data_IF_455072709697
#
_entry.id   IF_455072709697
#
_cell.length_a   1.000
_cell.length_b   1.000
_cell.length_c   1.000
_cell.angle_alpha   90.00
_cell.angle_beta   90.00
_cell.angle_gamma   90.00
#
_symmetry.space_group_name_H-M   'P 1'
#
loop_
_entity.id
_entity.type
_entity.pdbx_description
1 polymer ?
#
# COMPACT_ATOMS: atom_id res chain seq x y z
N UNK A 1 21.92 10.93 -7.27
CA UNK A 1 21.37 11.10 -5.80
C UNK A 1 21.18 12.61 -5.93
N UNK A 2 20.12 12.84 -6.61
CA UNK A 2 19.50 14.73 -6.45
C UNK A 2 20.97 15.11 -7.49
N UNK A 3 21.48 14.84 -8.44
CA UNK A 3 22.07 14.89 -9.24
C UNK A 3 23.17 14.86 -9.15
N UNK A 4 23.68 14.22 -8.00
CA UNK A 4 25.37 13.78 -7.68
C UNK A 4 25.45 12.44 -7.96
N UNK A 5 26.58 11.79 -8.60
CA UNK A 5 26.86 10.77 -9.12
C UNK A 5 28.09 10.25 -7.94
N UNK A 6 27.87 8.90 -7.53
CA UNK A 6 28.98 8.32 -6.78
C UNK A 6 29.57 7.18 -7.80
N UNK A 7 31.26 7.18 -7.62
CA UNK A 7 31.58 5.88 -8.31
C UNK A 7 32.33 4.54 -7.73
N UNK A 8 31.52 4.79 -5.87
CA UNK A 8 32.41 4.40 -4.48
C UNK A 8 31.26 3.69 -4.10
N UNK A 9 31.17 2.83 -3.70
CA UNK A 9 30.63 2.40 -2.01
C UNK A 9 31.24 3.56 -0.96
N UNK A 10 32.46 4.11 -1.05
CA UNK A 10 33.03 4.82 0.14
C UNK A 10 32.74 6.59 0.18
N UNK A 11 32.58 6.56 -1.63
CA UNK A 11 31.89 7.73 -1.79
C UNK A 11 30.66 8.22 -1.18
N UNK A 12 29.62 7.05 -1.58
CA UNK A 12 28.48 6.79 -1.27
C UNK A 12 28.06 6.90 0.56
N UNK A 13 29.59 6.30 1.22
CA UNK A 13 29.25 6.45 2.54
C UNK A 13 29.77 8.01 3.41
N UNK A 14 30.40 8.48 2.51
CA UNK A 14 31.21 9.64 2.99
C UNK A 14 29.96 10.31 3.26
N UNK A 15 29.22 10.57 1.64
CA UNK A 15 28.05 10.99 1.15
C UNK A 15 26.70 11.34 2.41
N UNK A 16 26.43 9.64 2.61
CA UNK A 16 25.80 9.54 3.66
C UNK A 16 25.76 9.69 4.78
N UNK A 17 26.87 10.06 5.68
CA UNK A 17 27.17 10.81 6.78
C UNK A 17 27.27 11.91 6.97
N UNK A 18 27.46 12.87 5.77
CA UNK A 18 26.98 14.35 5.58
C UNK A 18 25.10 14.08 5.79
N UNK A 19 24.67 13.31 5.54
CA UNK A 19 23.18 13.29 6.00
C UNK A 19 22.85 13.27 6.74
N UNK A 20 23.49 12.77 7.76
CA UNK A 20 22.94 12.09 9.33
C UNK A 20 23.61 12.74 10.04
N UNK A 21 24.56 14.21 9.98
CA UNK A 21 25.21 15.30 10.41
C UNK A 21 24.53 16.18 10.48
N UNK A 22 24.28 16.46 9.17
CA UNK A 22 23.94 18.04 8.78
C UNK A 22 22.31 18.00 7.82
N UNK A 23 21.83 17.10 7.33
CA UNK A 23 20.63 16.49 6.43
C UNK A 23 19.53 17.29 7.51
N UNK A 24 18.32 17.55 6.89
CA UNK A 24 17.25 17.23 7.37
C UNK A 24 16.63 16.35 7.93
N UNK A 25 15.39 15.84 8.63
CA UNK A 25 15.16 15.04 9.33
C UNK A 25 14.95 13.51 8.02
N UNK A 26 14.20 13.69 7.27
CA UNK A 26 14.11 12.84 6.28
C UNK A 26 15.77 12.46 5.67
N UNK A 27 16.69 13.26 5.21
CA UNK A 27 18.10 12.99 5.01
C UNK A 27 18.53 12.23 5.53
N UNK A 28 18.51 12.72 7.22
CA UNK A 28 19.22 11.80 8.00
C UNK A 28 19.01 10.42 8.20
N UNK A 29 17.62 10.10 8.17
CA UNK A 29 17.24 8.68 8.05
C UNK A 29 17.50 7.84 6.63
N UNK A 30 17.56 8.89 5.43
CA UNK A 30 18.08 8.32 4.29
C UNK A 30 20.06 7.69 4.23
N UNK A 31 20.68 8.46 5.42
CA UNK A 31 21.74 8.75 5.24
C UNK A 31 22.30 7.29 6.24
N UNK A 32 21.34 7.52 7.20
CA UNK A 32 21.07 6.29 8.29
C UNK A 32 21.15 4.93 7.35
N UNK A 33 19.74 4.62 6.71
CA UNK A 33 19.63 3.80 6.24
C UNK A 33 20.67 3.51 5.20
N UNK A 34 21.60 4.44 4.25
CA UNK A 34 22.43 3.84 3.12
C UNK A 34 23.72 3.23 4.11
N UNK A 35 23.87 4.10 5.12
CA UNK A 35 24.84 3.35 6.11
C UNK A 35 24.65 2.19 6.78
N UNK A 36 23.29 1.76 7.09
CA UNK A 36 22.88 0.36 7.02
C UNK A 36 23.18 -0.60 6.31
N UNK A 37 22.81 0.11 4.70
CA UNK A 37 22.92 -0.93 3.56
C UNK A 37 24.17 -1.00 3.09
N UNK A 38 25.15 -0.71 3.51
CA UNK A 38 26.59 -0.51 2.74
C UNK A 38 27.79 -1.46 4.28
N UNK A 39 26.53 -1.74 5.28
CA UNK A 39 27.46 -2.47 6.68
C UNK A 39 28.53 -3.53 6.36
N UNK A 40 29.11 -4.34 6.87
CA UNK A 40 28.92 -5.68 6.69
C UNK A 40 27.95 -6.79 7.32
N UNK A 41 26.96 -6.22 8.16
CA UNK A 41 26.06 -7.23 8.28
C UNK A 41 25.24 -7.58 7.34
N UNK A 42 24.39 -9.17 7.37
CA UNK A 42 24.32 -9.92 5.94
C UNK A 42 22.40 -9.44 6.05
N UNK A 43 21.49 -8.38 7.05
CA UNK A 43 20.58 -8.01 7.00
C UNK A 43 20.44 -6.57 7.60
N UNK A 44 19.10 -6.17 6.95
CA UNK A 44 18.63 -4.84 7.56
C UNK A 44 17.68 -5.14 9.01
N UNK A 45 17.22 -4.25 9.38
CA UNK A 45 15.88 -4.07 10.39
C UNK A 45 15.08 -3.39 9.94
N UNK A 46 14.17 -3.30 9.94
CA UNK A 46 12.47 -2.52 9.37
C UNK A 46 11.80 -2.72 10.28
N UNK A 47 10.94 -1.60 10.03
CA UNK A 47 9.88 -1.56 11.35
C UNK A 47 8.83 -1.95 10.58
N UNK A 48 7.04 -2.97 11.00
CA UNK A 48 6.21 -3.12 10.70
C UNK A 48 5.13 -2.00 10.62
N UNK A 49 4.32 -1.56 9.86
CA UNK A 49 3.49 -0.02 10.52
C UNK A 49 2.50 -0.66 11.60
N UNK A 50 2.53 -1.68 12.50
CA UNK A 50 1.36 -1.89 13.68
C UNK A 50 0.47 -2.04 13.29
N UNK A 51 -0.30 -2.71 12.30
CA UNK A 51 -1.74 -3.13 12.75
C UNK A 51 -2.21 -2.92 13.76
N UNK A 52 -1.57 -3.52 14.70
CA UNK A 52 -2.10 -4.28 16.31
C UNK A 52 -1.37 -2.81 17.40
N UNK A 53 -0.86 -2.17 16.73
CA UNK A 53 0.07 -1.04 17.39
C UNK A 53 0.89 -1.06 18.50
N UNK A 54 1.70 -2.01 18.19
CA UNK A 54 3.36 -2.39 18.82
C UNK A 54 3.66 -2.52 17.11
N UNK A 55 4.53 -1.41 16.53
CA UNK A 55 5.78 -1.99 15.56
C UNK A 55 6.53 -2.61 16.18
N UNK A 56 7.02 -4.18 15.40
CA UNK A 56 7.49 -4.96 15.42
C UNK A 56 8.77 -5.24 14.44
N UNK A 57 10.06 -5.30 15.41
CA UNK A 57 11.09 -5.10 14.26
C UNK A 57 11.53 -6.33 13.75
N UNK A 58 11.77 -6.22 12.42
CA UNK A 58 11.58 -7.82 11.37
C UNK A 58 13.54 -7.30 10.87
N UNK A 59 13.89 -8.39 11.31
CA UNK A 59 15.35 -8.97 10.32
C UNK A 59 15.30 -9.24 8.79
N UNK A 60 15.36 -8.47 7.98
CA UNK A 60 15.35 -9.24 6.68
C UNK A 60 16.90 -8.88 6.08
N UNK A 61 16.69 -10.29 5.03
CA UNK A 61 18.50 -10.74 4.76
C UNK A 61 18.90 -9.51 3.41
N UNK A 62 19.88 -9.13 3.27
CA UNK A 62 20.46 -8.31 2.27
C UNK A 62 20.40 -9.06 1.58
N UNK A 63 20.36 -10.32 0.94
CA UNK A 63 20.16 -10.70 -0.61
C UNK A 63 19.26 -10.76 -0.85
N UNK A 64 17.83 -11.33 0.38
CA UNK A 64 16.59 -10.91 0.05
C UNK A 64 15.81 -9.55 -0.77
N UNK A 65 16.64 -8.62 0.39
CA UNK A 65 16.40 -7.53 -0.32
C UNK A 65 16.68 -6.93 -1.63
N UNK A 66 17.88 -7.77 -2.02
CA UNK A 66 18.47 -7.02 -3.17
C UNK A 66 18.05 -8.17 -4.37
N UNK A 67 17.24 -9.35 -4.40
CA UNK A 67 16.46 -10.37 -5.18
C UNK A 67 14.87 -9.43 -5.21
N UNK A 68 14.54 -9.09 -4.46
CA UNK A 68 12.71 -7.80 -4.39
C UNK A 68 13.82 -7.27 -5.32
N UNK A 69 14.50 -6.14 -5.13
CA UNK A 69 15.02 -4.85 -5.84
C UNK A 69 14.82 -4.86 -7.46
N UNK A 70 15.92 -6.45 -7.89
CA UNK A 70 16.04 -6.82 -9.21
C UNK A 70 14.95 -6.93 -9.67
N UNK A 71 14.20 -8.26 -9.04
CA UNK A 71 12.50 -8.33 -9.27
C UNK A 71 11.71 -7.22 -9.98
N UNK A 72 12.05 -6.18 -9.39
CA UNK A 72 11.35 -4.55 -9.50
C UNK A 72 11.98 -4.30 -10.86
N UNK A 73 12.83 -3.80 -10.99
CA UNK A 73 14.19 -3.31 -11.65
C UNK A 73 14.02 -4.07 -13.06
N UNK A 74 13.79 -5.46 -13.52
CA UNK A 74 13.75 -6.55 -14.45
C UNK A 74 12.24 -6.10 -15.04
N UNK A 75 10.92 -6.40 -14.17
CA UNK A 75 9.89 -6.28 -14.50
C UNK A 75 9.08 -4.73 -14.84
N UNK A 76 10.23 -3.68 -14.58
CA UNK A 76 9.54 -2.43 -15.06
C UNK A 76 10.40 -2.01 -15.68
N UNK A 77 11.29 -2.75 -16.31
CA UNK A 77 12.94 -2.09 -17.07
C UNK A 77 13.02 -0.95 -17.07
N UNK A 78 13.46 -0.51 -15.27
CA UNK A 78 13.97 0.30 -14.77
C UNK A 78 16.12 0.18 -14.61
N UNK A 79 16.60 0.08 -15.82
CA UNK A 79 17.64 0.12 -15.95
C UNK A 79 18.47 1.16 -15.44
N UNK A 80 20.03 1.36 -15.88
CA UNK A 80 21.15 2.66 -15.51
C UNK A 80 20.23 3.81 -15.65
N UNK A 81 20.52 4.88 -15.00
CA UNK A 81 20.38 6.26 -15.36
C UNK A 81 18.71 6.51 -15.65
N UNK A 82 17.78 5.44 -15.22
CA UNK A 82 16.55 5.85 -14.65
C UNK A 82 16.36 6.92 -13.87
N UNK A 83 15.95 7.92 -14.19
CA UNK A 83 15.37 9.20 -13.11
C UNK A 83 14.19 8.86 -12.50
N UNK A 84 14.69 8.76 -11.19
CA UNK A 84 13.66 8.33 -9.83
C UNK A 84 13.03 8.92 -8.93
N UNK A 85 11.79 9.47 -7.91
CA UNK A 85 11.95 10.10 -7.19
C UNK A 85 11.39 8.95 -5.90
N UNK A 86 12.00 9.75 -5.01
CA UNK A 86 12.12 8.95 -3.73
C UNK A 86 11.26 10.03 -3.12
N UNK A 87 10.03 9.77 -2.83
CA UNK A 87 8.95 11.14 -1.65
C UNK A 87 8.13 10.10 -0.51
N UNK A 88 8.86 8.57 -0.36
CA UNK A 88 8.00 8.02 0.74
C UNK A 88 9.24 8.35 1.99
N UNK A 89 8.35 8.19 3.53
CA UNK A 89 9.68 8.03 4.31
C UNK A 89 10.56 6.61 4.27
N UNK A 90 11.91 6.92 4.71
CA UNK A 90 13.08 6.15 4.67
C UNK A 90 13.30 5.28 5.78
N UNK A 91 12.25 5.09 6.72
CA UNK A 91 11.89 4.55 8.36
C UNK A 91 11.50 3.19 7.54
N UNK A 92 10.39 3.18 6.90
CA UNK A 92 9.74 2.07 6.38
C UNK A 92 10.38 1.23 5.05
N UNK A 93 10.07 0.15 4.91
CA UNK A 93 10.83 -0.93 3.91
C UNK A 93 10.29 -0.33 2.22
N UNK A 94 8.82 0.55 2.00
CA UNK A 94 8.78 1.28 0.86
C UNK A 94 10.14 2.00 0.32
N UNK A 95 10.20 3.00 1.63
CA UNK A 95 11.29 3.88 0.99
C UNK A 95 12.99 3.56 0.89
N UNK A 96 12.67 2.64 1.80
CA UNK A 96 14.40 1.84 1.59
C UNK A 96 14.51 1.21 0.74
N UNK A 97 13.27 0.44 -0.33
CA UNK A 97 13.42 -0.39 -1.32
C UNK A 97 13.46 0.56 -2.42
N UNK A 98 13.17 1.58 -2.40
CA UNK A 98 13.86 2.98 -3.43
C UNK A 98 15.15 3.18 -3.67
N UNK A 99 16.06 3.44 -2.33
CA UNK A 99 17.28 3.53 -1.98
C UNK A 99 18.14 2.14 -2.50
N UNK A 100 17.50 1.12 -2.02
CA UNK A 100 18.16 -0.37 -2.83
C UNK A 100 17.99 -0.66 -4.01
N UNK A 101 16.87 -0.37 -4.88
CA UNK A 101 16.96 0.00 -6.12
C UNK A 101 17.82 0.81 -6.96
N UNK A 102 17.87 1.94 -6.23
CA UNK A 102 18.61 2.95 -7.05
C UNK A 102 20.26 2.38 -7.20
N UNK A 103 20.49 2.30 -6.22
CA UNK A 103 21.77 2.04 -5.25
C UNK A 103 22.41 0.15 -6.61
N UNK A 104 21.31 -0.40 -6.65
CA UNK A 104 21.87 -1.78 -7.42
C UNK A 104 21.58 -1.42 -8.69
N UNK A 105 20.85 -0.57 -9.34
CA UNK A 105 20.65 -0.46 -10.67
C UNK A 105 21.20 0.72 -11.09
N UNK A 106 21.69 1.54 -10.58
CA UNK A 106 22.56 2.99 -10.70
C UNK A 106 21.59 4.06 -11.25
N UNK A 107 20.61 4.39 -10.54
CA UNK A 107 19.75 5.44 -10.92
C UNK A 107 20.13 6.69 -10.34
N UNK A 108 19.73 7.66 -11.21
CA UNK A 108 19.64 9.12 -10.72
C UNK A 108 18.25 9.05 -9.75
N UNK A 109 18.38 9.03 -8.56
CA UNK A 109 17.33 8.91 -7.44
C UNK A 109 17.49 10.68 -7.15
N UNK A 110 15.94 11.27 -7.57
CA UNK A 110 15.81 12.78 -6.70
C UNK A 110 15.26 12.33 -5.27
N UNK A 111 15.48 12.62 -4.29
CA UNK A 111 15.02 12.15 -2.60
C UNK A 111 14.24 14.18 -2.51
N UNK A 112 12.65 14.11 -1.92
CA UNK A 112 12.43 14.67 -1.45
C UNK A 112 11.55 14.46 -0.17
N UNK A 113 11.06 15.61 1.19
CA UNK A 113 10.70 15.08 2.05
C UNK A 113 9.25 14.43 2.12
N UNK A 114 8.87 13.36 3.09
CA UNK A 114 7.46 12.83 2.61
C UNK A 114 6.35 13.88 2.92
N UNK A 115 5.91 14.00 1.67
CA UNK A 115 4.56 15.34 1.65
C UNK A 115 3.50 14.85 1.04
N UNK A 116 2.42 15.55 0.74
CA UNK A 116 0.78 15.23 0.19
C UNK A 116 1.27 15.12 -0.87
N UNK A 117 1.81 16.19 -1.57
CA UNK A 117 2.07 16.75 -2.92
C UNK A 117 3.52 16.81 -3.49
N UNK A 118 4.33 15.38 -3.77
CA UNK A 118 5.64 15.52 -3.90
C UNK A 118 5.97 15.98 -4.94
N UNK A 119 5.03 16.38 -6.35
CA UNK A 119 5.41 16.70 -7.67
C UNK A 119 5.24 18.33 -8.02
N UNK A 120 4.61 19.14 -6.33
CA UNK A 120 4.30 20.52 -6.70
C UNK A 120 5.68 21.08 -7.10
N UNK A 121 6.25 20.98 -6.72
CA UNK A 121 7.27 21.96 -6.59
C UNK A 121 8.98 21.74 -7.31
N UNK A 122 8.58 20.58 -8.77
CA UNK A 122 9.65 20.36 -9.57
C UNK A 122 8.87 20.20 -10.92
N UNK A 123 9.88 20.65 -11.34
CA UNK A 123 9.76 20.72 -13.41
C UNK A 123 10.58 19.30 -13.76
N UNK A 124 10.82 18.55 -12.70
CA UNK A 124 11.49 16.86 -13.31
C UNK A 124 10.41 16.40 -13.67
N UNK A 125 11.03 15.68 -14.91
CA UNK A 125 9.87 14.21 -15.16
C UNK A 125 10.34 13.27 -14.94
N UNK A 126 10.31 12.37 -14.37
CA UNK A 126 10.68 11.13 -13.60
C UNK A 126 10.71 10.02 -14.67
N UNK A 127 11.13 9.38 -14.07
CA UNK A 127 10.56 7.62 -15.41
C UNK A 127 10.22 6.83 -14.25
N UNK A 128 10.39 6.62 -12.68
CA UNK A 128 9.48 5.83 -11.92
C UNK A 128 9.70 6.90 -11.03
N UNK A 129 8.42 6.52 -10.16
CA UNK A 129 8.31 6.81 -8.92
C UNK A 129 7.30 5.62 -8.00
N UNK A 130 7.27 6.05 -6.36
CA UNK A 130 6.24 5.12 -6.15
C UNK A 130 5.66 5.92 -4.78
N UNK A 131 4.68 5.83 -4.82
CA UNK A 131 3.45 6.79 -3.84
C UNK A 131 2.50 5.80 -3.00
N UNK A 132 1.98 6.45 -2.13
CA UNK A 132 0.65 5.92 -1.39
C UNK A 132 -0.61 6.47 -1.95
N UNK A 133 -1.89 5.74 -1.81
CA UNK A 133 -2.83 6.56 -2.65
C UNK A 133 -3.25 7.54 -2.03
N UNK A 134 -2.97 8.19 -1.10
CA UNK A 134 -3.23 9.74 -0.28
C UNK A 134 -2.39 10.52 -0.87
N UNK A 135 -0.60 9.86 -1.66
CA UNK A 135 -0.04 11.15 -2.39
C UNK A 135 -0.22 11.11 -3.48
N UNK A 136 -0.89 9.92 -4.22
CA UNK A 136 -1.56 10.44 -5.85
C UNK A 136 -2.92 11.15 -5.90
N UNK A 137 -3.41 11.08 -4.77
CA UNK A 137 -4.99 12.00 -5.09
C UNK A 137 -4.37 13.55 -5.19
N UNK A 138 -3.59 13.66 -3.84
CA UNK A 138 -2.53 15.40 -3.63
C UNK A 138 -2.04 15.21 -5.03
N UNK A 139 -1.58 14.49 -5.86
CA UNK A 139 -0.34 14.77 -7.04
C UNK A 139 -1.19 14.65 -8.32
N UNK A 140 -2.68 14.27 -8.37
CA UNK A 140 -3.33 13.98 -9.24
C UNK A 140 -2.88 15.23 -11.16
N UNK A 141 -2.83 16.44 -10.79
CA UNK A 141 -2.69 17.11 -11.74
C UNK A 141 -1.04 17.60 -12.38
N UNK A 142 -0.40 16.70 -11.36
CA UNK A 142 0.93 16.69 -11.57
C UNK A 142 1.47 15.45 -11.97
N UNK A 143 1.02 14.20 -11.82
CA UNK A 143 1.15 13.02 -12.18
C UNK A 143 2.00 12.67 -13.71
N UNK A 144 1.39 13.48 -14.71
CA UNK A 144 2.22 13.33 -16.10
C UNK A 144 3.69 13.77 -15.67
N UNK A 145 4.64 13.96 -14.75
CA UNK A 145 5.81 14.20 -14.72
C UNK A 145 6.52 12.57 -14.47
N UNK A 146 5.71 11.67 -14.20
CA UNK A 146 6.15 10.49 -13.72
C UNK A 146 5.57 9.54 -14.71
N UNK A 147 6.41 9.26 -15.74
CA UNK A 147 6.10 7.84 -17.04
C UNK A 147 5.34 6.52 -16.17
N UNK A 148 6.07 5.91 -15.07
CA UNK A 148 5.58 4.56 -14.35
C UNK A 148 5.40 4.66 -12.75
N UNK A 149 4.28 4.65 -12.10
CA UNK A 149 4.37 5.07 -11.04
C UNK A 149 3.81 3.43 -10.37
N UNK A 150 3.69 3.27 -9.77
CA UNK A 150 3.96 1.92 -8.42
C UNK A 150 2.91 2.89 -7.47
N UNK A 151 2.26 2.18 -6.93
CA UNK A 151 1.11 2.32 -5.95
C UNK A 151 1.04 1.62 -4.88
N UNK A 152 1.39 1.70 -3.72
CA UNK A 152 1.63 0.74 -2.67
C UNK A 152 0.89 1.10 -1.23
N UNK A 153 1.18 0.33 -0.12
CA UNK A 153 1.05 0.53 1.16
C UNK A 153 -0.97 0.99 1.47
N UNK A 154 -1.94 0.58 0.81
CA UNK A 154 -2.73 0.36 0.60
C UNK A 154 -3.85 0.25 -0.11
N UNK A 155 -5.18 -0.05 -0.44
CA UNK A 155 -5.91 -0.40 -1.54
C UNK A 155 -6.26 1.31 -2.54
N UNK A 156 -6.38 1.61 -3.42
CA UNK A 156 -7.01 2.73 -4.08
C UNK A 156 -8.33 2.81 -4.04
N UNK A 157 -8.94 3.94 -3.47
CA UNK A 157 -10.26 4.08 -3.66
C UNK A 157 -10.62 4.17 -5.48
N UNK A 158 -11.82 3.73 -5.50
CA UNK A 158 -12.49 2.99 -6.84
C UNK A 158 -12.88 4.81 -7.55
N UNK A 159 -13.15 5.91 -7.15
CA UNK A 159 -13.04 6.99 -7.23
C UNK A 159 -11.52 7.40 -8.25
N UNK A 160 -10.30 6.86 -7.21
CA UNK A 160 -9.39 7.34 -7.81
C UNK A 160 -9.00 6.89 -8.50
N UNK A 161 -9.36 5.11 -8.87
CA UNK A 161 -8.99 4.58 -9.80
C UNK A 161 -9.76 5.12 -11.40
N UNK A 162 -10.84 5.60 -11.17
CA UNK A 162 -11.71 6.31 -12.10
C UNK A 162 -10.67 7.72 -13.06
N UNK A 163 -10.07 8.02 -11.46
CA UNK A 163 -9.72 9.47 -12.37
C UNK A 163 -8.34 9.21 -12.89
N UNK A 164 -7.45 7.97 -12.49
CA UNK A 164 -6.06 7.56 -13.19
C UNK A 164 -6.42 6.98 -14.47
N UNK A 165 -7.63 6.73 -14.93
CA UNK A 165 -7.41 6.38 -16.07
C UNK A 165 -7.75 7.45 -17.76
N UNK A 166 -7.56 8.66 -17.22
CA UNK A 166 -7.25 9.92 -17.58
C UNK A 166 -5.66 10.44 -17.90
N UNK A 167 -4.92 9.98 -17.36
CA UNK A 167 -3.99 10.37 -16.98
C UNK A 167 -2.57 9.66 -17.65
N UNK A 168 -2.11 10.15 -18.38
CA UNK A 168 -0.77 9.51 -19.40
C UNK A 168 0.23 8.52 -18.62
N UNK A 169 0.79 8.49 -17.21
CA UNK A 169 0.91 7.95 -16.70
C UNK A 169 0.97 6.47 -16.34
N UNK A 170 1.63 5.39 -16.62
CA UNK A 170 1.32 4.37 -16.33
C UNK A 170 1.34 3.78 -14.50
N UNK A 171 0.09 3.27 -14.09
CA UNK A 171 -0.02 3.04 -13.11
C UNK A 171 0.06 2.07 -12.81
N UNK A 172 0.30 1.53 -11.42
CA UNK A 172 0.14 -0.17 -10.67
C UNK A 172 -0.22 0.08 -9.58
N UNK A 173 -1.18 -0.59 -8.78
CA UNK A 173 -1.54 -0.74 -7.79
C UNK A 173 -0.64 -1.94 -7.43
N UNK A 174 0.33 -2.44 -6.41
CA UNK A 174 1.16 -3.35 -5.78
C UNK A 174 0.43 -3.77 -4.95
N UNK A 175 0.74 -5.07 -4.63
CA UNK A 175 0.28 -6.36 -3.38
C UNK A 175 1.44 -6.38 -3.04
N UNK A 176 1.90 -6.38 -1.61
CA UNK A 176 2.68 -6.69 -1.01
C UNK A 176 2.59 -6.14 0.47
N UNK A 177 3.73 -7.01 1.41
CA UNK A 177 3.58 -6.53 3.08
C UNK A 177 5.43 -6.42 2.98
N UNK A 178 5.62 -6.49 4.56
CA UNK A 178 7.11 -6.12 5.09
C UNK A 178 7.44 -7.45 5.11
N UNK A 179 6.84 -8.38 5.21
CA UNK A 179 7.43 -10.01 5.53
C UNK A 179 7.79 -10.61 3.82
N UNK A 180 7.15 -10.02 2.84
CA UNK A 180 7.62 -10.20 1.62
C UNK A 180 8.41 -9.06 1.10
N UNK A 181 9.04 -7.91 1.96
CA UNK A 181 9.96 -7.02 1.52
C UNK A 181 9.58 -5.95 0.78
N UNK A 182 8.98 -6.53 -0.33
CA UNK A 182 8.12 -5.17 -0.97
C UNK A 182 6.70 -5.88 -1.37
N UNK A 183 6.71 -5.55 -3.04
CA UNK A 183 5.18 -6.01 -3.45
C UNK A 183 5.93 -7.13 -4.64
N UNK A 184 5.00 -8.20 -4.44
CA UNK A 184 5.44 -9.73 -5.25
C UNK A 184 4.53 -9.73 -6.25
N UNK A 185 3.36 -8.60 -6.21
CA UNK A 185 2.46 -8.90 -7.40
C UNK A 185 1.88 -7.54 -7.58
N UNK A 186 1.56 -7.10 -8.69
CA UNK A 186 1.29 -5.83 -9.62
C UNK A 186 -0.23 -6.11 -10.62
N UNK A 187 -0.92 -4.95 -10.66
CA UNK A 187 -2.07 -4.62 -11.36
C UNK A 187 -2.16 -3.16 -12.08
N UNK A 188 -2.22 -3.42 -13.44
CA UNK A 188 -1.75 -1.91 -13.88
C UNK A 188 -3.63 -1.81 -13.69
N UNK A 189 -3.42 -0.21 -13.41
CA UNK A 189 -4.46 0.30 -12.85
C UNK A 189 -5.47 1.03 -14.23
N UNK A 190 -4.08 1.62 -15.46
CA UNK A 190 -4.76 2.31 -16.51
C UNK A 190 -4.29 1.98 -17.62
N UNK A 191 -4.18 2.34 -18.69
CA UNK A 191 -3.90 1.88 -19.96
C UNK A 191 -3.99 0.87 -20.68
N UNK A 192 -3.50 0.45 -21.88
CA UNK A 192 -3.86 -0.76 -22.23
C UNK A 192 -3.49 -1.89 -21.54
N UNK A 193 -2.84 -2.24 -20.55
CA UNK A 193 -2.58 -3.35 -20.11
C UNK A 193 -3.22 -3.63 -18.74
N UNK A 194 -4.15 -2.66 -18.55
CA UNK A 194 -5.49 -2.88 -17.58
C UNK A 194 -5.81 -3.99 -17.37
N UNK A 195 -5.86 -4.59 -15.80
CA UNK A 195 -6.56 -5.42 -15.64
C UNK A 195 -7.38 -5.20 -13.89
N UNK A 196 -8.30 -6.56 -13.86
CA UNK A 196 -8.92 -6.21 -12.50
C UNK A 196 -8.04 -7.10 -10.97
N UNK A 197 -7.05 -8.52 -12.13
CA UNK A 197 -6.40 -8.53 -11.22
C UNK A 197 -4.87 -8.58 -10.49
N UNK A 198 -4.89 -8.80 -9.66
CA UNK A 198 -3.24 -8.85 -9.46
C UNK A 198 -2.31 -10.18 -10.47
N UNK A 199 -1.35 -10.07 -10.97
CA UNK A 199 0.21 -10.49 -11.73
C UNK A 199 1.00 -10.92 -10.77
N UNK A 200 1.35 -12.11 -10.59
CA UNK A 200 2.62 -12.50 -9.86
C UNK A 200 3.95 -11.80 -10.34
N UNK A 201 5.05 -11.03 -10.01
CA UNK A 201 6.43 -11.08 -10.17
C UNK A 201 6.82 -12.10 -10.66
N UNK A 202 8.08 -12.48 -11.41
CA UNK A 202 8.49 -13.72 -11.51
C UNK A 202 9.19 -14.48 -10.32
N UNK A 203 8.85 -15.57 -10.45
CA UNK A 203 9.17 -17.06 -9.83
C UNK A 203 8.36 -16.83 -8.04
N UNK A 204 7.48 -15.68 -8.61
CA UNK A 204 6.01 -15.98 -7.45
C UNK A 204 5.34 -16.64 -8.09
N UNK A 205 4.71 -17.65 -6.65
CA UNK A 205 3.54 -18.25 -7.05
C UNK A 205 2.24 -18.76 -5.56
N UNK A 206 1.21 -18.62 -6.14
CA UNK A 206 0.04 -17.96 -4.88
C UNK A 206 -0.88 -19.98 -5.08
N UNK A 207 -1.20 -19.97 -3.68
CA UNK A 207 -1.90 -20.99 -3.32
C UNK A 207 -2.93 -20.47 -1.82
N UNK A 208 -4.06 -21.55 -1.75
CA UNK A 208 -4.87 -21.07 -0.43
C UNK A 208 -4.74 -22.05 0.39
N UNK A 209 -5.41 -21.51 1.34
CA UNK A 209 -5.17 -22.15 3.15
C UNK A 209 -6.58 -22.60 2.78
N UNK A 210 -6.97 -23.29 3.71
CA UNK A 210 -8.67 -23.97 4.16
C UNK A 210 -9.92 -22.64 4.83
N UNK A 211 -9.13 -21.98 4.68
CA UNK A 211 -10.09 -20.18 4.88
C UNK A 211 -9.80 -19.31 3.66
N UNK A 212 -9.23 -20.12 2.37
CA UNK A 212 -9.43 -19.06 1.15
C UNK A 212 -8.66 -17.94 1.19
N UNK A 213 -7.87 -17.81 2.21
CA UNK A 213 -6.76 -17.13 2.59
C UNK A 213 -5.22 -17.22 1.82
N UNK A 214 -4.59 -16.30 1.00
CA UNK A 214 -3.62 -15.98 0.06
C UNK A 214 -2.22 -16.73 0.96
N UNK A 215 -1.71 -17.80 0.23
CA UNK A 215 -0.37 -18.17 0.43
C UNK A 215 0.86 -18.12 -0.16
N UNK A 216 2.05 -16.98 0.32
CA UNK A 216 2.86 -16.78 -1.29
C UNK A 216 4.08 -17.97 -1.06
N UNK A 217 4.42 -18.38 -2.27
CA UNK A 217 5.58 -18.96 -2.03
C UNK A 217 6.70 -17.82 -3.31
N UNK A 218 7.49 -17.41 -2.99
CA UNK A 218 8.49 -16.36 -3.34
C UNK A 218 9.95 -16.82 -2.49
N UNK A 219 10.61 -17.78 -3.64
CA UNK A 219 12.10 -18.56 -2.79
C UNK A 219 13.17 -17.85 -3.02
N UNK A 220 13.10 -16.72 -3.94
CA UNK A 220 14.11 -15.75 -3.97
C UNK A 220 14.12 -14.35 -2.59
N UNK A 221 12.89 -14.26 -2.18
CA UNK A 221 12.88 -13.23 -1.01
C UNK A 221 12.83 -13.90 0.18
N UNK A 222 12.14 -15.07 0.47
CA UNK A 222 11.99 -16.17 1.87
C UNK A 222 11.80 -17.14 1.68
N UNK A 223 13.02 -18.38 2.58
CA UNK A 223 12.84 -19.83 2.37
C UNK A 223 11.38 -20.62 3.06
N UNK A 224 10.77 -19.96 3.75
CA UNK A 224 9.08 -20.15 3.78
C UNK A 224 8.33 -19.63 3.40
N UNK A 225 7.02 -20.18 2.62
CA UNK A 225 5.92 -19.69 2.24
C UNK A 225 5.09 -18.75 3.28
N UNK A 226 4.92 -17.66 3.14
CA UNK A 226 4.13 -16.56 3.80
C UNK A 226 2.61 -17.15 3.89
N UNK A 227 2.16 -17.51 4.83
CA UNK A 227 0.97 -17.23 5.51
C UNK A 227 0.07 -15.83 5.56
N UNK A 228 -0.82 -15.23 5.04
CA UNK A 228 -1.34 -14.35 4.75
C UNK A 228 -3.14 -14.33 5.39
N UNK A 229 -3.53 -13.05 6.09
CA UNK A 229 -4.85 -13.16 6.50
C UNK A 229 -5.33 -12.78 5.21
N UNK A 230 -5.32 -12.60 4.01
CA UNK A 230 -5.84 -12.17 3.19
C UNK A 230 -6.78 -12.63 2.58
N UNK A 231 -8.09 -12.83 1.92
CA UNK A 231 -9.15 -13.47 1.67
C UNK A 231 -8.73 -13.19 -0.49
N UNK A 232 -8.86 -14.09 -1.35
CA UNK A 232 -8.49 -13.73 -2.19
C UNK A 232 -9.47 -14.81 -3.30
N UNK A 233 -10.10 -14.22 -4.81
CA UNK A 233 -10.67 -15.38 -5.37
C UNK A 233 -9.11 -15.51 -6.33
N UNK A 234 -8.51 -16.90 -6.21
CA UNK A 234 -7.31 -17.39 -6.79
C UNK A 234 -7.79 -17.53 -7.99
N UNK A 235 -7.23 -16.82 -9.61
CA UNK A 235 -7.81 -17.23 -10.87
C UNK A 235 -6.75 -18.51 -11.27
N UNK A 236 -5.29 -18.54 -10.99
CA UNK A 236 -4.00 -19.40 -11.28
C UNK A 236 -2.92 -19.16 -10.51
N UNK A 237 -1.59 -19.63 -10.63
CA UNK A 237 -0.97 -19.37 -9.36
C UNK A 237 -0.10 -18.70 -9.63
N UNK A 238 -0.54 -17.74 -10.34
CA UNK A 238 0.13 -16.18 -10.86
C UNK A 238 -0.73 -14.95 -10.48
N UNK A 239 -1.89 -15.39 -10.16
CA UNK A 239 -2.62 -14.60 -10.41
C UNK A 239 -3.94 -14.23 -9.41
N UNK A 240 -4.64 -13.55 -8.63
CA UNK A 240 -5.70 -13.76 -8.12
C UNK A 240 -6.46 -11.98 -8.12
N UNK A 241 -7.51 -12.33 -7.28
CA UNK A 241 -8.45 -11.20 -6.75
C UNK A 241 -8.54 -10.86 -5.54
N UNK A 242 -7.79 -9.98 -4.76
CA UNK A 242 -8.19 -9.48 -3.89
C UNK A 242 -9.44 -9.19 -3.20
N UNK A 243 -9.89 -9.48 -2.34
CA UNK A 243 -11.53 -9.57 -2.16
C UNK A 243 -11.65 -9.15 -0.41
N UNK A 244 -10.72 -9.34 0.64
CA UNK A 244 -10.56 -8.55 1.82
C UNK A 244 -9.83 -9.13 3.16
N UNK A 245 -9.91 -8.71 3.95
CA UNK A 245 -9.39 -9.27 5.44
C UNK A 245 -10.16 -10.33 5.76
N UNK A 246 -9.40 -11.86 6.15
CA UNK A 246 -10.22 -12.70 7.18
C UNK A 246 -10.65 -12.12 8.57
N UNK A 247 -9.93 -11.43 8.86
CA UNK A 247 -9.67 -10.43 9.95
C UNK A 247 -11.29 -9.73 10.39
N UNK A 248 -11.51 -9.18 9.44
CA UNK A 248 -12.94 -8.46 9.31
C UNK A 248 -13.98 -8.93 8.26
N UNK A 249 -14.01 -10.84 8.13
CA UNK A 249 -15.20 -11.06 7.44
C UNK A 249 -16.12 -10.90 8.32
N UNK A 250 -17.41 -10.21 8.17
CA UNK A 250 -18.81 -10.40 8.95
C UNK A 250 -19.62 -11.93 8.49
N UNK A 251 -20.34 -12.33 9.57
CA UNK A 251 -20.91 -13.66 9.51
C UNK A 251 -22.98 -13.30 9.82
N UNK A 252 -23.37 -12.74 8.96
CA UNK A 252 -24.84 -12.59 8.96
C UNK A 252 -25.66 -13.56 8.54
N UNK A 253 -26.49 -14.12 9.48
CA UNK A 253 -27.17 -14.78 9.36
C UNK A 253 -26.71 -16.45 8.64
N UNK A 254 -25.19 -16.40 8.70
CA UNK A 254 -24.86 -17.79 8.16
C UNK A 254 -23.97 -17.47 6.64
N UNK A 255 -23.65 -16.02 6.50
CA UNK A 255 -23.48 -15.68 4.88
C UNK A 255 -22.39 -14.93 5.24
N UNK A 256 -21.04 -14.72 4.39
CA UNK A 256 -19.86 -14.14 5.03
C UNK A 256 -19.74 -13.44 3.84
N UNK A 257 -19.65 -11.66 4.02
CA UNK A 257 -19.47 -10.75 4.26
C UNK A 257 -18.41 -10.06 4.19
N UNK A 258 -17.89 -9.50 2.65
CA UNK A 258 -16.68 -8.86 2.41
C UNK A 258 -16.57 -7.70 2.89
N UNK A 259 -16.49 -7.05 3.76
CA UNK A 259 -16.24 -5.18 3.96
C UNK A 259 -15.85 -4.59 2.67
N UNK A 260 -14.77 -4.94 2.55
CA UNK A 260 -13.91 -4.33 1.57
C UNK A 260 -15.16 -3.99 -0.16
N UNK A 261 -15.58 -5.39 -0.29
CA UNK A 261 -16.03 -6.13 -1.31
C UNK A 261 -17.20 -4.57 -1.46
N UNK A 262 -17.84 -4.39 0.02
CA UNK A 262 -19.49 -3.72 -0.06
C UNK A 262 -18.93 -2.49 0.04
N UNK A 263 -17.20 -2.25 0.57
CA UNK A 263 -17.19 -0.73 0.58
C UNK A 263 -16.76 -0.14 -0.48
N UNK A 264 -15.94 -1.34 -1.76
CA UNK A 264 -15.99 -0.71 -3.34
C UNK A 264 -17.24 -0.57 -3.72
N UNK A 265 -18.18 -1.29 -3.53
CA UNK A 265 -19.56 -1.01 -4.34
C UNK A 265 -20.08 0.19 -3.86
N UNK A 266 -20.05 0.82 -2.28
CA UNK A 266 -20.34 1.96 -1.95
C UNK A 266 -19.99 3.26 -2.10
N UNK A 267 -18.65 3.27 -2.45
CA UNK A 267 -17.29 4.78 -2.52
C UNK A 267 -18.19 4.97 -4.03
N UNK A 268 -18.49 4.56 -4.89
CA UNK A 268 -19.10 5.92 -6.00
C UNK A 268 -20.28 6.34 -5.75
N UNK A 269 -20.80 6.52 -4.50
CA UNK A 269 -21.79 6.91 -3.48
C UNK A 269 -21.58 8.03 -2.73
N UNK A 270 -20.35 7.43 -2.05
CA UNK A 270 -20.16 7.83 -0.77
C UNK A 270 -18.79 8.82 -1.14
N UNK A 271 -19.31 10.07 -0.93
CA UNK A 271 -17.48 10.50 -0.56
C UNK A 271 -16.93 10.92 0.26
N UNK A 272 -17.70 10.85 1.35
CA UNK A 272 -16.94 10.55 3.13
C UNK A 272 -16.05 9.42 3.05
N UNK A 273 -14.98 10.11 3.89
CA UNK A 273 -14.60 8.37 4.77
C UNK A 273 -15.60 7.19 5.22
N UNK A 274 -15.47 6.54 5.14
CA UNK A 274 -16.42 5.63 5.79
C UNK A 274 -15.98 4.30 5.68
N UNK A 275 -16.23 3.07 6.51
CA UNK A 275 -16.13 2.16 6.35
C UNK A 275 -17.04 0.55 6.68
N UNK A 276 -17.79 -0.39 6.16
CA UNK A 276 -18.13 -1.56 6.89
C UNK A 276 -17.74 -2.19 8.14
N UNK A 277 -18.24 -2.59 9.15
CA UNK A 277 -17.80 -3.36 10.03
C UNK A 277 -19.12 -4.06 10.29
N UNK A 278 -19.30 -5.04 11.99
CA UNK A 278 -20.03 -5.74 12.64
C UNK A 278 -20.76 -5.44 13.31
N UNK A 279 -21.77 -5.79 13.91
CA UNK A 279 -22.29 -5.30 15.59
C UNK A 279 -23.20 -6.82 15.85
N UNK A 280 -23.17 -7.36 17.09
CA UNK A 280 -23.64 -8.31 17.57
C UNK A 280 -25.32 -8.59 17.51
N UNK A 281 -25.75 -9.20 16.77
CA UNK A 281 -27.25 -9.03 16.23
C UNK A 281 -27.90 -10.58 16.86
N UNK A 282 -28.65 -10.52 17.20
CA UNK A 282 -29.33 -11.93 18.05
C UNK A 282 -30.11 -12.80 17.09
N UNK A 283 -30.63 -12.43 15.99
CA UNK A 283 -31.47 -12.97 14.80
C UNK A 283 -30.26 -13.26 13.49
N UNK A 284 -29.09 -12.63 13.52
CA UNK A 284 -28.30 -12.88 12.48
C UNK A 284 -26.63 -13.63 13.28
N UNK A 285 -26.54 -13.51 14.48
CA UNK A 285 -24.97 -13.48 14.97
C UNK A 285 -24.73 -12.10 14.99
N UNK A 286 -24.27 -11.83 13.40
CA UNK A 286 -23.80 -10.25 13.41
C UNK A 286 -24.54 -9.75 12.44
N UNK A 287 -24.76 -8.20 12.34
CA UNK A 287 -25.30 -7.65 11.55
C UNK A 287 -24.35 -6.56 10.84
N UNK A 288 -24.41 -6.09 9.54
CA UNK A 288 -23.48 -5.44 8.44
C UNK A 288 -24.13 -3.85 9.13
N UNK A 289 -23.31 -2.60 9.36
CA UNK A 289 -23.28 -1.54 10.17
C UNK A 289 -22.31 -0.61 9.18
N UNK A 290 -22.55 0.40 8.41
CA UNK A 290 -21.91 1.47 8.06
C UNK A 290 -21.41 2.34 8.83
N UNK A 291 -20.12 2.17 9.57
CA UNK A 291 -19.39 3.61 9.91
C UNK A 291 -19.13 4.86 8.85
N UNK A 292 -19.41 6.28 9.03
CA UNK A 292 -19.29 7.19 8.53
C UNK A 292 -18.51 8.32 9.08
N UNK A 293 -17.57 8.78 8.77
CA UNK A 293 -17.03 10.09 9.04
C UNK A 293 -17.50 11.90 9.00
N UNK A 294 -18.64 11.79 9.45
CA UNK A 294 -19.19 13.11 9.89
C UNK A 294 -19.62 13.77 10.97
N UNK A 295 -19.59 15.11 10.86
CA UNK A 295 -19.99 15.92 12.02
C UNK A 295 -22.07 16.00 12.22
N UNK A 296 -22.44 15.08 11.33
CA UNK A 296 -23.83 15.19 11.09
C UNK A 296 -24.10 14.00 11.33
N UNK A 297 -25.47 13.76 12.22
CA UNK A 297 -25.60 12.63 12.28
C UNK A 297 -26.69 11.88 11.19
N UNK A 298 -26.44 10.79 10.61
CA UNK A 298 -27.10 10.18 9.44
C UNK A 298 -28.01 8.77 9.98
N UNK A 299 -28.85 8.80 8.66
CA UNK A 299 -29.68 7.59 9.21
C UNK A 299 -29.81 6.73 7.70
N UNK A 300 -30.04 5.31 8.49
CA UNK A 300 -30.25 4.36 6.83
C UNK A 300 -31.04 4.95 5.39
N UNK A 301 -32.15 6.01 5.90
CA UNK A 301 -32.81 6.63 4.55
C UNK A 301 -31.99 7.53 3.63
N UNK A 302 -30.86 7.80 4.31
CA UNK A 302 -30.05 9.29 3.67
C UNK A 302 -29.01 7.98 2.42
N UNK A 303 -29.49 6.62 2.53
CA UNK A 303 -28.40 5.62 1.52
C UNK A 303 -29.66 4.72 0.93
N UNK A 304 -30.74 4.89 1.17
CA UNK A 304 -31.39 4.06 0.65
C UNK A 304 -31.66 3.67 -0.26
N UNK A 305 -31.41 4.21 -1.71
CA UNK A 305 -31.00 3.72 -2.92
C UNK A 305 -29.89 3.42 -3.34
N UNK A 306 -29.23 3.63 -2.56
CA UNK A 306 -27.39 3.58 -2.76
C UNK A 306 -27.77 1.69 -2.30
N UNK A 307 -28.50 1.38 -0.97
CA UNK A 307 -28.26 0.37 -0.84
C UNK A 307 -29.38 -0.81 -1.51
N UNK A 308 -29.80 -0.36 -2.34
CA UNK A 308 -30.23 -1.21 -3.24
C UNK A 308 -29.31 -2.13 -4.44
N UNK A 309 -28.35 -1.48 -4.70
CA UNK A 309 -27.61 -2.22 -4.91
C UNK A 309 -26.44 -2.98 -4.89
N UNK A 310 -26.88 -3.43 -3.62
CA UNK A 310 -26.59 -4.08 -2.26
C UNK A 310 -27.47 -5.76 -2.28
N UNK A 311 -26.75 -6.63 -2.02
CA UNK A 311 -27.53 -7.99 -1.82
C UNK A 311 -27.95 -7.85 -0.54
N UNK A 312 -29.32 -8.54 -0.22
CA UNK A 312 -29.80 -8.40 1.23
C UNK A 312 -29.11 -8.47 2.37
N UNK A 313 -27.68 -9.29 2.59
CA UNK A 313 -27.02 -9.42 3.03
C UNK A 313 -25.53 -8.87 3.73
N UNK A 314 -25.57 -8.07 2.53
CA UNK A 314 -24.78 -6.82 2.51
C UNK A 314 -25.16 -5.41 2.80
N UNK A 315 -26.22 -5.03 3.18
CA UNK A 315 -27.33 -3.70 3.45
C UNK A 315 -26.85 -3.79 5.21
N UNK A 316 -26.46 -2.87 4.86
CA UNK A 316 -26.08 -2.32 6.23
C UNK A 316 -27.32 -2.01 7.46
N UNK A 317 -27.80 -2.20 8.05
CA UNK A 317 -28.60 -2.50 8.97
C UNK A 317 -28.68 -1.53 10.01
N UNK A 318 -27.45 -0.79 10.19
CA UNK A 318 -27.17 0.35 11.31
C UNK A 318 -26.18 1.79 10.47
N UNK A 319 -26.01 2.79 10.50
CA UNK A 319 -25.53 3.64 10.09
C UNK A 319 -25.23 4.51 11.99
N UNK A 320 -23.65 4.45 12.08
CA UNK A 320 -23.06 5.06 12.77
C UNK A 320 -22.53 6.09 12.49
N UNK A 321 -22.04 7.40 13.05
CA UNK A 321 -21.32 8.81 12.27
C UNK A 321 -20.44 9.10 13.48
N UNK A 322 -19.32 9.07 13.00
CA UNK A 322 -18.19 9.65 13.95
C UNK A 322 -17.79 11.25 13.14
N UNK A 323 -17.45 11.87 14.05
CA UNK A 323 -16.45 13.60 14.04
C UNK A 323 -15.35 13.25 13.03
N UNK A 324 -14.26 12.15 13.63
CA UNK A 324 -12.98 12.29 12.84
C UNK A 324 -13.30 10.58 13.33
N UNK A 325 -12.20 9.97 12.06
CA UNK A 325 -11.56 8.48 12.39
C UNK A 325 -10.33 8.41 12.86
N UNK A 326 -9.93 7.80 13.88
CA UNK A 326 -8.66 7.17 13.95
C UNK A 326 -7.38 6.57 12.65
N UNK A 327 -6.41 7.32 12.15
CA UNK A 327 -5.48 7.02 11.11
C UNK A 327 -4.21 6.37 11.61
N UNK A 328 -3.50 5.72 11.08
CA UNK A 328 -2.28 5.73 11.21
C UNK A 328 -1.54 6.45 10.54
N UNK A 329 -0.02 6.84 10.95
CA UNK A 329 1.35 7.28 10.35
C UNK A 329 1.16 7.48 9.08
N UNK A 330 0.42 6.43 8.50
CA UNK A 330 0.25 6.04 6.76
C UNK A 330 -0.81 6.21 6.63
N UNK A 331 -1.53 7.02 7.26
CA UNK A 331 -2.82 7.70 6.68
C UNK A 331 -4.30 6.17 6.74
N UNK A 332 -4.09 5.19 7.23
CA UNK A 332 -4.92 4.30 7.26
C UNK A 332 -6.25 4.55 8.44
N UNK A 333 -7.00 3.88 8.11
CA UNK A 333 -8.06 3.94 9.24
C UNK A 333 -7.80 2.93 9.99
N UNK A 334 -7.87 3.16 11.37
CA UNK A 334 -7.77 2.43 12.07
C UNK A 334 -9.38 1.56 12.91
N UNK A 335 -9.83 0.79 11.80
CA UNK A 335 -11.22 0.32 11.84
C UNK A 335 -11.52 0.56 13.51
N UNK A 336 -10.66 -0.93 14.17
CA UNK A 336 -11.21 -1.35 15.83
C UNK A 336 -11.05 -0.04 16.58
N UNK A 337 -9.91 1.03 16.62
CA UNK A 337 -9.47 2.08 17.92
C UNK A 337 -10.87 3.08 17.05
N UNK A 338 -11.22 3.60 15.50
CA UNK A 338 -12.61 4.06 15.63
C UNK A 338 -13.91 3.35 16.12
N UNK A 339 -14.30 1.90 16.02
CA UNK A 339 -15.57 1.70 16.67
C UNK A 339 -15.64 1.35 18.36
N UNK A 340 -14.09 2.00 18.92
CA UNK A 340 -14.29 2.05 20.04
C UNK A 340 -14.79 3.73 20.56
N UNK A 341 -14.60 4.35 20.02
CA UNK A 341 -15.67 6.02 20.28
C UNK A 341 -16.65 5.87 19.82
N UNK A 342 -17.29 4.71 19.09
CA UNK A 342 -19.35 4.52 19.00
C UNK A 342 -19.50 3.93 20.55
N UNK A 343 -18.69 3.02 20.68
CA UNK A 343 -19.37 1.75 21.78
C UNK A 343 -19.02 2.72 23.44
N UNK A 344 -18.49 4.20 23.47
CA UNK A 344 -18.35 4.78 24.80
C UNK A 344 -19.44 5.74 24.81
N UNK A 345 -20.45 6.06 23.46
CA UNK A 345 -21.64 6.76 24.01
C UNK A 345 -22.40 6.04 24.23
#
# INVERSE_FOLDING_TARGET
MNGEAFSSAEDLKIHAKQFVEKGKDDEKTIGKFILEWLDDNEYIIVKTSGSTGIPKEIKLQKIYVFNSAIATITFFDLNENTKALLCLPSEYIAGKMMLVRAMIAGWDLYTTAPEKNPLADTETIFDFSAMVPYQVFHSLADLHKVKKLIVGGGALPSELEQQLQKISTRVFATYGMTETISHIAVRPINGKEKALVFSALPKVNFSLNENNCLQIHAPEISKQNVATNDVVELISPTSFKFLGRIDNVINTGGVKVHPEAVEEKLSIYINQPFFIASEIDEALGERVILIIESKKQLQLEDFSEVFQTLSGYEKPKKIDSVSSFIYTETGKIKRAETLKLIKTK
#
